data_IF_891395622807
#
_entry.id   IF_891395622807
#
_cell.length_a   1.000
_cell.length_b   1.000
_cell.length_c   1.000
_cell.angle_alpha   90.00
_cell.angle_beta   90.00
_cell.angle_gamma   90.00
#
_symmetry.space_group_name_H-M   'P 1'
#
loop_
_entity.id
_entity.type
_entity.pdbx_description
1 polymer ?
#
# COMPACT_ATOMS: atom_id res chain seq x y z
N UNK A 1 3.78 29.28 -4.89
CA UNK A 1 3.54 28.01 -5.01
C UNK A 1 2.33 27.97 -3.58
N UNK A 2 2.36 27.93 -2.47
CA UNK A 2 1.38 28.11 -1.05
C UNK A 2 0.11 28.50 -1.72
N UNK A 3 0.63 30.01 -2.13
CA UNK A 3 -0.81 31.04 -2.19
C UNK A 3 -1.28 30.38 -3.41
N UNK A 4 -0.96 30.23 -4.19
CA UNK A 4 -2.31 29.66 -5.68
C UNK A 4 -2.30 28.48 -5.32
N UNK A 5 -1.84 27.74 -4.81
CA UNK A 5 -2.51 26.20 -3.86
C UNK A 5 -3.40 26.74 -2.99
N UNK A 6 -3.66 27.12 -2.27
CA UNK A 6 -4.17 27.76 -1.95
C UNK A 6 -5.79 28.37 -2.64
N UNK A 7 -5.38 29.45 -3.34
CA UNK A 7 -6.40 29.60 -4.11
C UNK A 7 -7.49 28.64 -4.68
N UNK A 8 -6.54 28.06 -5.38
CA UNK A 8 -7.31 26.91 -6.55
C UNK A 8 -7.79 25.92 -5.35
N UNK A 9 -7.35 25.86 -4.18
CA UNK A 9 -8.29 24.74 -3.17
C UNK A 9 -9.53 25.02 -2.89
N UNK A 10 -9.18 26.53 -2.12
CA UNK A 10 -10.42 27.18 -2.10
C UNK A 10 -11.58 27.00 -3.17
N UNK A 11 -11.42 27.49 -4.15
CA UNK A 11 -12.03 27.64 -5.16
C UNK A 11 -12.85 26.38 -5.66
N UNK A 12 -12.12 25.63 -5.53
CA UNK A 12 -12.55 23.86 -5.68
C UNK A 12 -13.46 23.56 -4.72
N UNK A 13 -12.97 23.81 -3.08
CA UNK A 13 -14.12 23.65 -2.10
C UNK A 13 -15.06 24.53 -2.11
N UNK A 14 -15.55 25.72 -2.38
CA UNK A 14 -16.34 26.52 -2.44
C UNK A 14 -17.33 26.22 -3.68
N UNK A 15 -16.91 25.80 -4.78
CA UNK A 15 -17.82 24.93 -5.52
C UNK A 15 -18.16 23.99 -5.52
N UNK A 16 -17.82 22.92 -5.24
CA UNK A 16 -17.75 21.30 -5.11
C UNK A 16 -17.58 21.00 -4.12
N UNK A 17 -17.31 21.65 -3.12
CA UNK A 17 -16.78 20.97 -1.48
C UNK A 17 -15.45 20.03 -1.91
N UNK A 18 -15.54 19.64 -0.38
CA UNK A 18 -14.28 19.11 0.11
C UNK A 18 -14.10 17.86 -0.57
N UNK A 19 -15.09 16.70 -0.65
CA UNK A 19 -15.19 15.44 -1.62
C UNK A 19 -14.66 15.47 -2.57
N UNK A 20 -15.33 16.29 -3.44
CA UNK A 20 -14.70 16.81 -5.01
C UNK A 20 -13.21 17.12 -5.00
N UNK A 21 -12.60 17.70 -4.02
CA UNK A 21 -11.29 17.74 -3.99
C UNK A 21 -10.33 16.93 -3.67
N UNK A 22 -11.19 16.09 -3.20
CA UNK A 22 -10.53 14.81 -2.66
C UNK A 22 -10.28 13.96 -3.66
N UNK A 23 -11.48 13.62 -4.16
CA UNK A 23 -11.58 13.05 -5.93
C UNK A 23 -10.24 13.64 -6.90
N UNK A 24 -10.67 14.67 -7.13
CA UNK A 24 -9.66 15.37 -8.00
C UNK A 24 -8.23 14.89 -7.78
N UNK A 25 -7.76 15.29 -6.19
CA UNK A 25 -6.03 14.72 -5.93
C UNK A 25 -6.29 13.27 -6.30
N UNK A 26 -7.01 12.66 -6.26
CA UNK A 26 -6.34 11.16 -6.66
C UNK A 26 -6.81 10.62 -7.92
N UNK A 27 -7.48 11.77 -8.76
CA UNK A 27 -7.14 11.59 -10.19
C UNK A 27 -5.45 11.55 -10.59
N UNK A 28 -5.31 10.79 -11.42
CA UNK A 28 -3.54 11.36 -11.57
C UNK A 28 -3.24 11.79 -12.82
N UNK A 29 -4.00 12.47 -13.32
CA UNK A 29 -4.52 13.54 -14.89
C UNK A 29 -4.34 14.62 -14.32
N UNK A 30 -5.49 14.83 -12.93
CA UNK A 30 -5.77 16.46 -12.74
C UNK A 30 -4.82 16.50 -11.30
N UNK A 31 -4.55 15.54 -11.01
CA UNK A 31 -2.79 15.81 -9.40
C UNK A 31 -1.90 16.44 -10.24
N UNK A 32 -1.43 15.41 -11.48
CA UNK A 32 -0.12 15.94 -12.52
C UNK A 32 -0.76 17.55 -13.28
N UNK A 33 -1.48 17.64 -13.60
CA UNK A 33 -2.53 19.00 -14.20
C UNK A 33 -2.17 20.30 -13.15
N UNK A 34 -2.35 20.20 -11.64
CA UNK A 34 -2.44 20.58 -10.68
C UNK A 34 -0.76 21.03 -10.46
N UNK A 35 0.14 20.03 -10.58
CA UNK A 35 1.52 20.10 -10.19
C UNK A 35 1.83 21.16 -11.18
N UNK A 36 1.62 20.77 -12.74
CA UNK A 36 1.64 21.72 -13.77
C UNK A 36 1.67 23.01 -13.42
N UNK A 37 -0.03 23.21 -12.90
CA UNK A 37 -0.33 24.70 -12.58
C UNK A 37 0.87 25.57 -11.28
N UNK A 38 1.13 24.66 -10.49
CA UNK A 38 1.57 24.47 -9.53
C UNK A 38 3.59 25.13 -9.82
N UNK A 39 3.72 25.04 -11.01
CA UNK A 39 4.72 25.38 -11.74
C UNK A 39 5.94 24.24 -12.01
N UNK A 40 5.64 22.90 -11.54
CA UNK A 40 6.30 21.82 -11.32
C UNK A 40 6.20 21.33 -12.78
N UNK A 41 7.75 20.67 -13.20
CA UNK A 41 7.49 19.75 -14.99
C UNK A 41 6.65 18.50 -14.78
N UNK A 42 6.32 18.48 -15.81
CA UNK A 42 5.54 17.43 -15.74
C UNK A 42 5.96 15.90 -15.62
N UNK A 43 7.80 15.81 -16.51
CA UNK A 43 8.85 14.85 -16.20
C UNK A 43 9.14 14.69 -14.55
N UNK A 44 9.52 15.24 -13.79
CA UNK A 44 9.85 15.56 -12.34
C UNK A 44 9.04 14.65 -11.44
N UNK A 45 10.29 13.86 -11.49
CA UNK A 45 9.78 12.57 -10.12
C UNK A 45 9.42 12.97 -8.71
N UNK A 46 9.76 14.79 -8.94
CA UNK A 46 9.92 15.17 -7.54
C UNK A 46 8.14 15.58 -7.55
N UNK A 47 7.75 15.82 -8.17
CA UNK A 47 5.90 16.47 -8.71
C UNK A 47 5.37 15.79 -7.34
N UNK A 48 4.51 14.20 -7.15
CA UNK A 48 4.01 14.07 -6.32
C UNK A 48 4.26 14.45 -5.13
N UNK A 49 5.19 14.41 -4.31
CA UNK A 49 5.97 14.82 -3.08
C UNK A 49 5.75 16.40 -2.71
N UNK A 50 6.38 17.45 -3.73
CA UNK A 50 5.99 18.93 -3.60
C UNK A 50 4.62 19.21 -3.82
N UNK A 51 3.90 18.60 -4.63
CA UNK A 51 2.46 19.20 -4.90
C UNK A 51 1.14 18.54 -3.08
N UNK A 52 1.74 17.05 -2.81
CA UNK A 52 1.30 16.87 -1.38
C UNK A 52 1.72 17.78 -0.59
N UNK A 53 3.28 18.27 -0.51
CA UNK A 53 3.59 19.29 0.55
C UNK A 53 2.61 20.33 0.64
N UNK A 54 2.93 21.03 -1.32
CA UNK A 54 1.94 22.68 -1.00
C UNK A 54 0.08 22.33 -0.81
N UNK A 55 -0.23 21.54 -1.00
CA UNK A 55 -1.45 20.91 -0.49
C UNK A 55 -1.77 21.24 0.85
N UNK A 56 -0.66 20.16 1.58
CA UNK A 56 -0.64 20.14 3.11
C UNK A 56 -0.28 21.71 3.93
N UNK A 57 0.50 22.62 3.24
CA UNK A 57 0.94 23.76 3.70
C UNK A 57 0.05 24.88 3.54
N UNK A 58 -0.84 24.89 2.34
CA UNK A 58 -1.78 25.52 1.70
C UNK A 58 -3.40 25.87 2.68
N UNK A 59 -3.36 24.12 3.28
CA UNK A 59 -4.66 24.40 3.98
C UNK A 59 -4.18 24.31 5.52
N UNK A 60 -3.14 24.65 6.07
CA UNK A 60 -2.80 25.05 6.90
C UNK A 60 -3.40 25.94 8.00
N UNK A 61 -4.29 25.94 9.02
CA UNK A 61 -5.08 26.45 9.70
C UNK A 61 -6.23 26.60 9.01
N UNK A 62 -6.73 26.11 8.01
CA UNK A 62 -8.11 26.44 7.23
C UNK A 62 -8.52 24.90 7.42
N UNK A 63 -8.17 23.82 7.92
CA UNK A 63 -8.86 22.65 7.28
C UNK A 63 -10.44 22.35 7.63
N UNK A 64 -10.75 22.89 9.25
CA UNK A 64 -12.13 23.23 9.67
C UNK A 64 -12.72 24.18 8.42
N UNK A 65 -12.68 24.94 7.80
CA UNK A 65 -13.06 25.67 7.06
C UNK A 65 -13.01 25.19 5.28
N UNK A 66 -12.32 24.66 4.84
CA UNK A 66 -12.46 23.60 4.04
C UNK A 66 -12.78 22.50 4.10
N UNK A 67 -12.94 22.38 5.07
CA UNK A 67 -13.71 21.00 5.67
C UNK A 67 -12.76 19.29 5.40
N UNK A 68 -11.20 19.03 5.03
CA UNK A 68 -10.58 18.14 5.20
C UNK A 68 -9.25 18.42 6.08
N UNK A 69 -8.79 17.49 6.13
CA UNK A 69 -7.41 17.26 6.53
C UNK A 69 -6.28 16.60 5.50
N UNK A 70 -4.71 16.85 5.90
CA UNK A 70 -3.82 16.26 5.41
C UNK A 70 -3.05 15.83 6.28
N UNK A 71 -2.52 14.67 6.12
CA UNK A 71 -1.79 14.04 6.95
C UNK A 71 -0.76 12.71 6.23
N UNK A 72 0.72 13.13 7.11
CA UNK A 72 1.93 12.57 6.32
C UNK A 72 2.52 13.51 5.16
N UNK A 73 3.31 12.58 4.58
CA UNK A 73 4.51 13.45 3.49
C UNK A 73 5.17 12.24 3.10
N UNK A 74 6.39 13.24 3.16
CA UNK A 74 7.86 12.02 2.17
C UNK A 74 8.83 12.10 3.77
N UNK A 75 9.46 10.53 3.61
CA UNK A 75 10.17 9.97 4.33
C UNK A 75 9.57 9.62 5.65
N UNK A 76 10.70 10.64 6.97
CA UNK A 76 10.12 10.35 7.98
C UNK A 76 8.88 10.99 8.69
N UNK A 77 8.09 11.62 7.44
CA UNK A 77 6.76 12.71 7.80
C UNK A 77 5.69 11.45 7.08
N UNK A 78 5.91 10.63 6.56
CA UNK A 78 4.97 9.57 6.06
C UNK A 78 4.84 8.83 7.13
N UNK A 79 5.43 8.56 8.10
CA UNK A 79 5.42 7.49 9.51
C UNK A 79 4.34 8.18 10.48
N UNK A 80 4.48 9.22 10.30
CA UNK A 80 4.03 10.40 11.03
C UNK A 80 2.34 10.43 10.85
N UNK A 81 1.79 9.91 10.35
CA UNK A 81 0.31 9.86 9.35
C UNK A 81 -0.67 9.32 10.36
N UNK A 82 0.03 8.24 11.64
CA UNK A 82 -1.77 7.24 12.32
C UNK A 82 -1.40 8.89 13.28
N UNK A 83 -0.32 9.46 14.14
CA UNK A 83 -0.41 10.25 14.94
C UNK A 83 -1.24 11.73 14.51
N UNK A 84 -1.15 11.98 13.09
CA UNK A 84 -1.62 13.64 12.60
C UNK A 84 -3.16 13.18 12.39
N UNK A 85 -3.36 11.81 12.62
CA UNK A 85 -5.01 11.68 11.88
C UNK A 85 -5.76 11.72 13.43
N UNK A 86 -4.92 11.17 14.40
CA UNK A 86 -5.20 11.42 15.74
C UNK A 86 -5.46 12.70 16.63
N UNK A 87 -4.14 13.64 15.87
CA UNK A 87 -4.46 15.02 16.67
C UNK A 87 -5.78 15.79 15.77
N UNK A 88 -5.73 15.29 14.30
CA UNK A 88 -7.08 15.83 14.03
C UNK A 88 -8.35 15.27 14.41
N UNK A 89 -8.27 14.21 15.17
CA UNK A 89 -9.15 13.70 16.23
C UNK A 89 -9.67 14.50 16.75
N UNK A 90 -8.62 14.33 17.80
CA UNK A 90 -8.36 15.47 19.53
C UNK A 90 -9.60 17.27 18.83
N UNK A 91 -9.02 17.49 17.74
CA UNK A 91 -9.08 18.86 17.13
C UNK A 91 -10.50 19.08 17.25
N UNK A 92 -11.28 18.29 16.36
CA UNK A 92 -12.49 17.68 15.68
C UNK A 92 -13.73 16.95 17.27
N UNK A 93 -12.86 16.58 18.15
CA UNK A 93 -13.66 16.20 19.02
C UNK A 93 -14.23 14.49 18.22
N UNK A 94 -13.60 13.96 17.63
CA UNK A 94 -14.18 12.67 16.85
C UNK A 94 -13.33 11.59 17.16
N UNK A 95 -14.04 10.63 16.82
CA UNK A 95 -13.03 9.13 16.79
C UNK A 95 -12.66 9.14 15.01
N UNK A 96 -11.12 8.85 15.05
CA UNK A 96 -10.34 8.64 13.58
C UNK A 96 -9.89 7.59 13.50
N UNK A 97 -9.89 6.51 14.42
CA UNK A 97 -9.04 5.06 14.40
C UNK A 97 -9.58 4.56 13.36
N UNK A 98 -10.89 4.34 12.38
CA UNK A 98 -11.02 4.04 11.21
C UNK A 98 -10.28 4.49 10.16
N UNK A 99 -9.90 6.11 10.46
CA UNK A 99 -8.39 6.36 9.36
C UNK A 99 -7.10 6.13 9.77
N UNK A 100 -6.08 5.96 10.33
CA UNK A 100 -5.85 5.50 11.34
C UNK A 100 -5.31 3.80 10.85
N UNK A 101 -6.61 3.17 10.57
CA UNK A 101 -6.56 1.65 10.23
C UNK A 101 -6.61 1.50 9.25
N UNK A 102 -7.48 2.67 8.17
CA UNK A 102 -7.30 2.61 6.58
C UNK A 102 -5.59 3.38 5.83
N UNK A 103 -5.47 4.31 6.49
CA UNK A 103 -4.14 5.03 6.23
C UNK A 103 -2.70 3.60 6.22
N UNK A 104 -2.81 2.65 7.43
CA UNK A 104 -1.76 1.88 7.53
C UNK A 104 -2.09 0.51 6.68
N UNK A 105 -3.09 0.27 6.69
CA UNK A 105 -3.65 -0.84 5.31
C UNK A 105 -3.08 -0.96 4.10
N UNK A 106 -3.50 0.77 3.80
CA UNK A 106 -2.93 0.87 2.09
C UNK A 106 -1.66 0.90 1.82
N UNK A 107 -1.01 1.19 3.27
CA UNK A 107 0.67 1.35 2.26
C UNK A 107 1.45 -0.12 2.62
N UNK A 108 0.06 -0.73 3.73
CA UNK A 108 0.63 -2.58 3.62
C UNK A 108 0.36 -3.29 2.14
N UNK A 109 -0.64 -2.63 1.70
CA UNK A 109 -1.24 -3.42 -0.01
C UNK A 109 0.09 -3.01 -0.58
N UNK A 110 0.02 -1.65 -0.92
CA UNK A 110 1.28 -1.14 -1.89
C UNK A 110 2.68 -1.41 -1.70
N UNK A 111 3.21 -2.06 -0.88
CA UNK A 111 4.24 -2.35 -0.16
C UNK A 111 4.56 -3.80 -0.36
N UNK A 112 3.40 -4.75 0.42
CA UNK A 112 3.37 -5.99 0.66
C UNK A 112 2.75 -7.14 -0.51
N UNK A 113 1.47 -6.98 -1.10
CA UNK A 113 0.46 -7.45 -2.02
C UNK A 113 0.91 -7.28 -3.15
N UNK A 114 1.12 -5.89 -3.73
CA UNK A 114 2.18 -5.39 -4.76
C UNK A 114 3.43 -5.74 -4.49
N UNK A 115 4.14 -6.73 -5.22
CA UNK A 115 5.89 -6.99 -5.13
C UNK A 115 6.73 -6.46 -6.23
N UNK A 116 6.31 -5.67 -6.80
CA UNK A 116 7.19 -4.80 -7.82
C UNK A 116 8.22 -3.88 -7.63
N UNK A 117 8.99 -4.03 -6.51
CA UNK A 117 10.07 -3.58 -6.30
C UNK A 117 10.11 -2.40 -6.27
N UNK A 118 9.05 -1.42 -5.81
CA UNK A 118 8.93 0.48 -5.72
C UNK A 118 8.81 0.17 -4.13
N UNK A 119 9.70 0.43 -3.80
CA UNK A 119 9.67 0.82 -1.96
C UNK A 119 8.80 2.36 -1.75
N UNK A 120 8.20 2.21 -0.75
CA UNK A 120 7.45 3.43 0.01
C UNK A 120 8.35 4.33 0.49
N UNK A 121 8.02 5.84 -0.30
CA UNK A 121 9.06 6.74 0.63
C UNK A 121 8.20 7.93 0.79
N UNK A 122 6.97 7.97 0.27
CA UNK A 122 5.77 9.03 0.17
C UNK A 122 4.47 8.74 0.55
N UNK A 123 4.02 9.12 1.76
CA UNK A 123 2.51 8.30 1.86
C UNK A 123 2.08 9.88 2.20
N UNK A 124 0.73 10.58 1.47
CA UNK A 124 -0.22 11.63 1.68
C UNK A 124 -1.46 10.69 1.92
N UNK A 125 -2.03 11.14 3.23
CA UNK A 125 -3.41 10.76 3.95
C UNK A 125 -4.26 11.91 3.97
N UNK A 126 -5.26 11.99 2.71
CA UNK A 126 -6.23 13.07 2.96
C UNK A 126 -7.35 12.81 3.38
N UNK A 127 -8.31 13.57 4.39
CA UNK A 127 -9.41 13.06 4.65
C UNK A 127 -10.43 14.21 4.72
N UNK A 128 -12.18 14.10 4.96
CA UNK A 128 -13.02 14.75 5.41
C UNK A 128 -13.26 15.25 6.81
N UNK A 129 -13.63 16.37 7.08
CA UNK A 129 -13.68 16.26 8.42
C UNK A 129 -15.03 15.99 9.19
N UNK A 130 -15.53 15.47 8.59
CA UNK A 130 -16.57 13.98 8.85
C UNK A 130 -15.78 12.70 8.95
N UNK A 131 -14.89 12.63 8.44
CA UNK A 131 -13.66 11.03 8.24
C UNK A 131 -14.80 10.27 7.15
N UNK A 132 -15.71 10.29 6.44
CA UNK A 132 -16.68 9.74 5.68
C UNK A 132 -15.79 9.54 4.35
N UNK A 133 -15.20 10.56 3.83
CA UNK A 133 -14.31 10.00 2.68
C UNK A 133 -12.49 10.20 3.11
N UNK A 134 -12.10 9.16 1.87
CA UNK A 134 -10.13 9.79 2.10
C UNK A 134 -9.78 9.70 0.89
N UNK A 135 -8.66 9.84 0.48
CA UNK A 135 -8.23 9.86 -0.71
C UNK A 135 -6.57 9.44 -0.46
N UNK A 136 -5.60 8.73 -0.82
CA UNK A 136 -4.14 8.62 -0.59
C UNK A 136 -3.37 8.34 -1.80
N UNK A 137 -2.76 9.22 -1.84
CA UNK A 137 -1.18 9.50 -2.65
C UNK A 137 -0.02 8.83 -2.05
N UNK A 138 0.09 7.86 -2.83
CA UNK A 138 1.46 7.29 -2.10
C UNK A 138 2.74 6.93 -3.44
N UNK A 139 3.97 7.58 -3.19
CA UNK A 139 5.10 7.26 -3.81
C UNK A 139 5.84 6.61 -3.60
N UNK A 140 6.50 4.51 -4.44
CA UNK A 140 7.14 4.05 -4.34
C UNK A 140 8.76 4.46 -5.39
N UNK A 141 9.77 3.87 -4.89
CA UNK A 141 10.73 4.50 -5.63
C UNK A 141 11.56 3.37 -5.54
N UNK A 142 12.34 2.94 -6.95
CA UNK A 142 12.97 1.16 -7.47
C UNK A 142 14.30 1.60 -7.63
N UNK A 143 14.80 1.34 -6.93
CA UNK A 143 16.57 1.73 -6.77
C UNK A 143 17.50 1.11 -8.26
N UNK A 144 16.82 0.25 -8.69
CA UNK A 144 17.69 -0.65 -9.41
C UNK A 144 17.28 0.28 -10.96
N UNK A 145 16.12 0.57 -11.43
CA UNK A 145 16.03 1.10 -12.31
C UNK A 145 15.33 2.36 -12.11
N UNK A 146 16.07 3.36 -11.09
CA UNK A 146 15.99 4.75 -10.85
C UNK A 146 14.72 5.62 -11.16
N UNK A 147 13.70 4.56 -11.35
CA UNK A 147 12.18 4.81 -11.55
C UNK A 147 11.40 5.11 -9.90
N UNK A 148 10.09 6.08 -10.36
CA UNK A 148 9.15 6.15 -9.26
C UNK A 148 7.65 5.49 -9.57
N UNK A 149 7.24 5.30 -8.94
CA UNK A 149 5.75 4.73 -9.22
C UNK A 149 4.77 5.19 -7.82
N UNK A 150 3.64 6.18 -9.03
CA UNK A 150 2.60 7.15 -7.88
C UNK A 150 1.14 5.71 -8.31
N UNK A 151 0.76 5.84 -6.48
CA UNK A 151 -0.38 5.12 -6.60
C UNK A 151 -1.26 6.06 -5.85
N UNK A 152 -2.64 5.65 -6.36
CA UNK A 152 -3.80 6.62 -6.45
C UNK A 152 -5.20 5.95 -5.55
N UNK A 153 -5.44 6.24 -4.28
CA UNK A 153 -6.90 5.65 -3.89
C UNK A 153 -8.08 6.61 -3.73
N UNK A 154 -9.25 6.25 -3.46
CA UNK A 154 -10.18 6.83 -3.31
C UNK A 154 -11.26 6.13 -2.88
N UNK A 155 -11.16 6.18 -1.45
CA UNK A 155 -12.24 5.89 -0.42
C UNK A 155 -14.01 5.74 -0.90
N UNK A 156 -14.37 6.23 -1.76
CA UNK A 156 -15.37 6.42 -2.94
C UNK A 156 -15.55 4.89 -3.49
N UNK A 157 -14.68 4.85 -4.09
CA UNK A 157 -15.01 3.25 -5.02
C UNK A 157 -14.00 2.52 -4.47
N UNK A 158 -13.58 2.14 -3.25
CA UNK A 158 -13.03 1.23 -2.35
C UNK A 158 -14.24 0.18 -2.05
N UNK A 159 -13.87 -1.45 -2.72
CA UNK A 159 -15.32 -2.50 -1.99
C UNK A 159 -14.28 -3.07 -1.41
N UNK A 160 -12.67 -3.03 -1.27
CA UNK A 160 -12.23 -4.19 -0.75
C UNK A 160 -10.55 -3.22 -1.04
N UNK A 161 -9.84 -3.53 0.21
CA UNK A 161 -8.38 -2.69 0.40
C UNK A 161 -7.81 -3.84 -0.07
N UNK A 162 -7.97 -5.46 -0.45
CA UNK A 162 -7.08 -6.22 -1.37
C UNK A 162 -7.27 -6.74 -2.70
N UNK A 163 -8.33 -6.08 -3.08
CA UNK A 163 -8.82 -6.69 -4.52
C UNK A 163 -9.33 -5.67 -5.06
N UNK A 164 -8.54 -5.35 -5.85
CA UNK A 164 -8.41 -3.65 -7.01
C UNK A 164 -8.12 -2.53 -6.18
N UNK A 165 -8.12 -2.11 -5.09
CA UNK A 165 -8.08 -1.46 -4.50
C UNK A 165 -7.82 0.09 -5.26
N UNK A 166 -7.36 0.12 -6.32
CA UNK A 166 -6.40 1.41 -6.41
C UNK A 166 -7.30 2.23 -7.56
N UNK A 167 -7.44 3.66 -7.42
CA UNK A 167 -7.83 4.15 -8.50
C UNK A 167 -7.26 4.19 -9.62
N UNK A 168 -5.47 4.35 -9.31
CA UNK A 168 -4.32 4.63 -10.60
C UNK A 168 -3.46 4.11 -9.94
N UNK A 169 -2.31 3.28 -10.78
CA UNK A 169 -1.12 3.24 -10.49
C UNK A 169 -0.38 3.94 -11.95
N UNK A 170 0.31 4.55 -11.38
CA UNK A 170 1.25 5.38 -12.79
C UNK A 170 2.53 4.63 -12.97
N UNK A 171 3.00 4.09 -13.66
CA UNK A 171 4.19 3.61 -14.55
C UNK A 171 4.23 3.42 -15.85
N UNK A 172 5.51 3.64 -16.18
CA UNK A 172 5.68 3.73 -17.58
C UNK A 172 5.87 2.23 -17.91
N UNK A 173 6.10 1.62 -17.30
CA UNK A 173 6.77 0.10 -17.60
C UNK A 173 5.79 -0.97 -16.67
N UNK A 174 5.21 -1.60 -17.00
CA UNK A 174 5.14 -3.00 -16.53
C UNK A 174 5.71 -4.42 -16.87
N UNK A 175 5.82 -4.56 -14.90
CA UNK A 175 6.87 -6.02 -15.36
C UNK A 175 6.24 -6.90 -14.55
N UNK A 176 6.87 -8.34 -14.84
CA UNK A 176 6.24 -9.53 -14.41
C UNK A 176 6.44 -9.69 -12.63
N UNK A 177 5.29 -9.59 -11.89
CA UNK A 177 5.69 -9.22 -10.30
C UNK A 177 4.33 -9.61 -9.37
N UNK A 178 4.86 -10.13 -8.41
CA UNK A 178 3.67 -10.36 -7.73
C UNK A 178 2.44 -9.93 -7.51
N UNK A 179 1.52 -9.78 -7.67
CA UNK A 179 0.23 -9.13 -7.59
C UNK A 179 -1.06 -9.94 -7.15
N UNK A 180 -1.19 -9.82 -5.43
CA UNK A 180 -1.91 -10.05 -5.25
C UNK A 180 -3.08 -9.42 -4.50
N UNK A 181 -2.93 -8.50 -5.31
CA UNK A 181 -4.33 -7.16 -5.22
C UNK A 181 -5.07 -7.69 -6.27
N UNK A 182 -4.90 -7.85 -7.56
CA UNK A 182 -5.58 -8.74 -8.90
C UNK A 182 -6.92 -9.47 -8.69
N UNK A 183 -7.52 -9.20 -8.87
CA UNK A 183 -8.86 -10.17 -9.13
C UNK A 183 -8.42 -11.32 -9.20
N UNK A 184 -7.72 -11.94 -10.56
CA UNK A 184 -7.14 -13.03 -10.35
C UNK A 184 -6.72 -14.18 -8.89
N UNK A 185 -6.18 -13.26 -8.12
CA UNK A 185 -5.58 -13.57 -7.24
C UNK A 185 -6.26 -14.27 -5.89
N UNK A 186 -7.58 -13.96 -5.83
CA UNK A 186 -8.59 -14.41 -5.18
C UNK A 186 -8.04 -15.68 -4.07
N UNK A 187 -8.62 -17.00 -5.04
CA UNK A 187 -7.66 -18.35 -4.36
C UNK A 187 -6.65 -17.66 -3.72
N UNK A 188 -5.63 -17.41 -3.90
CA UNK A 188 -4.25 -17.31 -3.43
C UNK A 188 -3.99 -16.17 -2.42
N UNK A 189 -5.25 -15.27 -2.41
CA UNK A 189 -4.94 -14.67 -0.71
C UNK A 189 -5.83 -15.11 0.16
N UNK A 190 -6.75 -16.44 -0.18
CA UNK A 190 -7.26 -17.12 0.63
C UNK A 190 -6.78 -18.27 1.13
N UNK A 191 -5.70 -18.88 0.33
CA UNK A 191 -5.08 -20.12 0.82
C UNK A 191 -3.70 -19.31 1.54
N UNK A 192 -3.21 -18.43 1.17
CA UNK A 192 -2.09 -17.48 1.89
C UNK A 192 -2.75 -17.52 3.61
N UNK A 193 -4.05 -16.54 3.31
CA UNK A 193 -4.28 -16.42 4.73
C UNK A 193 -4.72 -17.69 5.70
N UNK A 194 -5.46 -19.17 4.83
CA UNK A 194 -5.61 -20.19 5.25
C UNK A 194 -4.18 -20.85 5.79
N UNK A 195 -2.76 -20.90 5.28
CA UNK A 195 -1.80 -21.05 5.32
C UNK A 195 -0.90 -20.11 6.54
N UNK A 196 -1.54 -19.17 6.98
CA UNK A 196 -1.06 -18.32 8.02
C UNK A 196 -1.31 -18.69 9.05
N UNK A 197 -3.16 -19.38 9.42
CA UNK A 197 -3.30 -20.30 10.71
C UNK A 197 -3.39 -21.64 10.62
N UNK A 198 -2.16 -22.45 9.66
CA UNK A 198 -2.04 -23.60 9.79
C UNK A 198 -0.82 -23.41 11.31
N UNK A 199 -0.61 -25.36 11.69
CA UNK A 199 0.36 -25.54 12.67
C UNK A 199 1.42 -25.35 11.75
N UNK A 200 2.61 -24.38 12.63
CA UNK A 200 4.22 -24.38 11.89
C UNK A 200 4.96 -25.18 11.71
N UNK A 201 4.65 -26.81 12.45
CA UNK A 201 5.24 -27.59 12.68
C UNK A 201 4.78 -28.83 11.31
N UNK A 202 3.98 -28.34 10.62
CA UNK A 202 3.36 -29.12 9.65
C UNK A 202 3.88 -28.50 8.65
N UNK A 203 3.58 -27.04 8.15
CA UNK A 203 4.25 -26.08 7.37
C UNK A 203 5.98 -26.40 6.79
N UNK A 204 6.74 -26.22 8.18
CA UNK A 204 7.91 -26.67 8.30
C UNK A 204 8.26 -27.79 7.87
N UNK A 205 7.83 -28.79 8.54
CA UNK A 205 7.90 -30.34 8.00
C UNK A 205 7.97 -30.49 6.23
N UNK A 206 7.16 -30.10 6.05
CA UNK A 206 6.81 -30.39 4.41
C UNK A 206 7.55 -29.50 3.70
N UNK A 207 7.97 -28.43 4.17
CA UNK A 207 9.40 -27.77 3.83
C UNK A 207 10.31 -28.41 3.49
N UNK A 208 10.62 -28.94 4.85
CA UNK A 208 12.03 -29.80 4.80
C UNK A 208 11.98 -30.79 4.17
N UNK A 209 10.57 -31.71 3.49
CA UNK A 209 10.85 -32.50 2.96
C UNK A 209 11.09 -32.08 1.19
N UNK A 210 10.81 -31.24 0.92
CA UNK A 210 10.63 -30.69 -0.42
C UNK A 210 12.23 -30.05 -0.57
N UNK A 211 12.98 -29.81 0.28
CA UNK A 211 14.39 -29.37 0.85
C UNK A 211 15.38 -30.23 0.27
N UNK A 212 14.78 -31.35 1.06
CA UNK A 212 16.02 -32.99 1.36
C UNK A 212 15.36 -33.80 -0.47
N UNK A 213 14.66 -33.22 -0.73
CA UNK A 213 14.03 -33.66 -1.93
C UNK A 213 14.94 -33.30 -3.22
N UNK A 214 14.85 -31.89 -3.31
CA UNK A 214 15.37 -30.62 -4.02
C UNK A 214 17.36 -31.10 -3.99
N UNK A 215 17.70 -31.12 -2.77
CA UNK A 215 19.06 -31.28 -2.67
C UNK A 215 19.42 -32.72 -2.86
N UNK A 216 18.81 -33.85 -3.34
CA UNK A 216 19.09 -35.12 -3.45
C UNK A 216 18.93 -35.25 -5.10
N UNK A 217 17.98 -34.54 -5.74
CA UNK A 217 17.42 -34.77 -7.06
C UNK A 217 18.26 -33.74 -8.18
N UNK A 218 19.15 -34.37 -9.14
CA UNK A 218 20.08 -33.86 -9.48
C UNK A 218 20.09 -32.85 -10.97
N UNK A 219 18.31 -32.70 -11.06
CA UNK A 219 17.90 -32.19 -12.63
C UNK A 219 16.86 -31.45 -12.18
N UNK A 220 17.72 -29.79 -12.12
CA UNK A 220 16.78 -28.83 -12.28
C UNK A 220 16.80 -27.78 -13.65
N UNK A 221 15.86 -27.24 -14.27
CA UNK A 221 15.70 -27.13 -15.41
C UNK A 221 16.53 -25.47 -15.23
N UNK A 222 16.94 -24.93 -16.95
CA UNK A 222 17.62 -23.19 -17.07
C UNK A 222 16.56 -21.82 -16.65
N UNK A 223 16.32 -21.82 -15.16
CA UNK A 223 15.88 -20.84 -14.55
C UNK A 223 14.37 -20.76 -15.08
N UNK A 224 13.75 -20.65 -13.89
CA UNK A 224 13.34 -19.12 -12.84
C UNK A 224 12.29 -19.60 -11.54
N UNK A 225 12.66 -20.31 -10.55
CA UNK A 225 12.08 -20.29 -9.25
C UNK A 225 12.60 -20.52 -8.45
N UNK A 226 11.74 -20.18 -7.15
CA UNK A 226 12.53 -19.46 -5.95
C UNK A 226 12.96 -20.58 -5.36
N UNK A 227 14.26 -20.55 -4.95
CA UNK A 227 14.66 -22.06 -4.44
C UNK A 227 14.28 -21.96 -2.60
N UNK A 228 14.75 -22.79 -1.88
CA UNK A 228 14.24 -22.90 -0.37
C UNK A 228 15.37 -22.22 0.06
N UNK A 229 16.78 -22.69 -0.73
CA UNK A 229 17.83 -21.60 0.35
C UNK A 229 17.81 -20.17 -0.19
N UNK A 230 17.00 -19.38 -1.21
CA UNK A 230 16.54 -18.19 -0.51
C UNK A 230 15.57 -17.98 -0.01
N UNK A 231 15.05 -19.25 1.28
CA UNK A 231 14.18 -18.57 2.33
C UNK A 231 15.28 -18.91 3.55
N UNK A 232 15.12 -17.92 4.46
CA UNK A 232 15.53 -18.19 5.92
C UNK A 232 13.97 -18.89 6.85
N UNK A 233 14.40 -20.24 6.80
CA UNK A 233 13.85 -21.02 7.52
C UNK A 233 13.91 -20.52 9.35
N UNK A 234 14.30 -20.27 9.91
CA UNK A 234 14.64 -19.34 11.17
C UNK A 234 13.01 -18.38 11.64
N UNK A 235 13.85 -17.62 10.06
CA UNK A 235 12.57 -16.54 9.89
C UNK A 235 10.97 -16.67 9.77
N UNK A 236 10.97 -17.88 8.84
CA UNK A 236 10.01 -18.39 8.60
C UNK A 236 9.10 -18.65 10.05
N UNK A 237 10.08 -19.85 10.49
CA UNK A 237 9.04 -20.27 11.97
C UNK A 237 8.38 -19.13 12.78
N UNK A 238 9.56 -18.03 12.39
CA UNK A 238 9.02 -17.12 13.78
C UNK A 238 7.97 -16.35 12.93
N UNK A 239 7.45 -16.18 11.82
CA UNK A 239 6.92 -15.57 10.82
C UNK A 239 5.61 -16.71 11.47
N UNK A 240 5.48 -17.73 11.04
CA UNK A 240 4.10 -18.75 10.90
C UNK A 240 3.97 -19.04 12.60
N UNK A 241 4.90 -19.30 13.61
CA UNK A 241 3.75 -18.64 15.04
C UNK A 241 3.42 -17.52 15.05
N UNK A 242 4.35 -16.52 14.55
CA UNK A 242 3.36 -15.41 15.12
C UNK A 242 2.09 -14.91 14.05
N UNK A 243 1.54 -15.60 13.32
CA UNK A 243 0.81 -15.80 12.65
C UNK A 243 -0.42 -16.69 13.22
N UNK A 244 0.22 -17.75 13.34
CA UNK A 244 -0.57 -19.22 13.72
C UNK A 244 -1.13 -18.77 15.19
N UNK A 245 -0.46 -17.86 16.05
CA UNK A 245 -1.16 -17.60 17.12
C UNK A 245 -2.03 -16.54 17.43
N UNK A 246 -2.04 -15.62 16.38
CA UNK A 246 -2.94 -14.71 16.32
C UNK A 246 -3.88 -14.74 15.47
N UNK A 247 -4.06 -15.97 14.35
CA UNK A 247 -4.93 -16.72 13.50
C UNK A 247 -5.75 -15.45 12.64
N UNK A 248 -5.58 -14.63 11.92
CA UNK A 248 -5.90 -13.80 10.71
C UNK A 248 -7.12 -14.56 10.33
N UNK A 249 -8.21 -13.58 10.39
CA UNK A 249 -9.85 -14.28 9.51
C UNK A 249 -9.48 -14.39 7.90
N UNK A 250 -8.49 -13.37 7.10
CA UNK A 250 -8.87 -12.84 5.99
C UNK A 250 -7.39 -12.48 5.36
N UNK A 251 -7.06 -12.05 4.61
CA UNK A 251 -5.48 -11.60 3.88
C UNK A 251 -5.13 -10.24 4.13
N UNK A 252 -6.82 -9.39 4.30
CA UNK A 252 -6.51 -8.35 4.82
C UNK A 252 -5.94 -8.33 6.40
N UNK A 253 -6.33 -8.87 7.09
CA UNK A 253 -5.95 -8.99 8.61
C UNK A 253 -4.61 -9.62 8.75
N UNK A 254 -4.86 -10.42 7.99
CA UNK A 254 -3.09 -10.92 7.82
C UNK A 254 -2.17 -9.54 7.22
N UNK A 255 -2.19 -8.87 6.45
CA UNK A 255 -1.82 -7.96 5.89
C UNK A 255 -1.44 -7.20 6.94
N UNK A 256 -2.02 -6.56 7.71
CA UNK A 256 -2.47 -5.62 8.80
C UNK A 256 -1.26 -5.89 10.52
N UNK A 257 -1.04 -7.27 10.10
CA UNK A 257 -0.38 -7.12 11.34
C UNK A 257 0.68 -6.94 11.66
N UNK A 258 1.38 -6.67 12.54
CA UNK A 258 2.70 -6.17 12.73
C UNK A 258 3.62 -7.39 12.97
N UNK A 259 4.73 -6.98 12.11
CA UNK A 259 5.59 -7.47 11.84
C UNK A 259 5.62 -8.62 10.85
N UNK A 260 4.43 -8.61 9.66
CA UNK A 260 4.38 -9.24 8.18
C UNK A 260 4.46 -8.19 7.49
N UNK A 261 5.45 -8.73 6.43
CA UNK A 261 5.95 -7.76 5.34
C UNK A 261 6.06 -8.47 3.82
N UNK A 262 6.41 -7.56 3.14
CA UNK A 262 6.91 -7.88 1.64
C UNK A 262 7.26 -9.78 1.80
N UNK A 263 8.44 -9.75 2.20
CA UNK A 263 9.06 -11.32 2.44
C UNK A 263 8.57 -12.07 2.50
N UNK A 264 7.46 -12.19 3.93
CA UNK A 264 6.08 -12.72 4.66
C UNK A 264 5.35 -13.35 3.43
N UNK A 265 4.82 -12.20 3.19
CA UNK A 265 3.61 -12.82 2.12
C UNK A 265 4.40 -13.27 0.76
N UNK A 266 5.11 -13.05 0.50
CA UNK A 266 5.79 -13.71 -0.76
C UNK A 266 5.81 -15.07 -0.29
N UNK A 267 6.49 -15.91 0.50
CA UNK A 267 6.86 -17.17 1.23
C UNK A 267 5.51 -17.45 1.65
N UNK A 268 4.61 -17.12 1.76
CA UNK A 268 3.06 -17.45 2.30
C UNK A 268 2.51 -18.22 0.48
N UNK A 269 2.66 -16.63 -0.32
CA UNK A 269 2.45 -16.95 -1.45
C UNK A 269 2.65 -18.09 -2.86
N UNK A 270 4.52 -18.05 -2.33
CA UNK A 270 4.94 -19.25 -3.07
C UNK A 270 4.61 -20.65 -2.59
N UNK A 271 4.29 -20.55 -1.10
CA UNK A 271 3.92 -22.01 -0.70
C UNK A 271 2.37 -22.70 -0.74
N UNK A 272 1.97 -21.25 -1.20
CA UNK A 272 0.30 -21.96 -1.87
C UNK A 272 0.52 -21.65 -3.19
N UNK A 273 1.26 -21.72 -3.80
CA UNK A 273 1.27 -21.61 -5.18
C UNK A 273 1.85 -23.54 -5.55
N UNK A 274 3.27 -24.02 -4.51
CA UNK A 274 3.78 -24.49 -4.32
C UNK A 274 3.33 -26.15 -4.00
N UNK A 275 2.52 -25.93 -2.79
CA UNK A 275 2.12 -26.88 -1.92
C UNK A 275 0.69 -27.14 -3.06
N UNK A 276 -0.12 -26.20 -3.09
CA UNK A 276 -1.85 -26.30 -3.26
C UNK A 276 -1.81 -25.83 -4.93
N UNK A 277 -1.00 -25.86 -5.29
CA UNK A 277 -1.37 -25.33 -7.18
C UNK A 277 -1.87 -24.52 -6.81
N UNK A 278 -2.45 -23.70 -6.19
CA UNK A 278 -2.86 -21.98 -6.35
C UNK A 278 -2.01 -21.00 -6.98
N UNK A 279 -2.06 -21.00 -7.89
CA UNK A 279 -1.64 -19.19 -8.95
C UNK A 279 -2.11 -18.03 -8.20
N UNK A 280 -1.11 -16.85 -8.73
CA UNK A 280 -1.59 -15.99 -8.17
C UNK A 280 -1.03 -15.12 -9.20
N UNK A 281 -1.58 -13.50 -9.95
CA UNK A 281 -0.97 -12.87 -10.89
C UNK A 281 0.23 -12.51 -11.02
N UNK A 282 0.98 -12.48 -12.20
CA UNK A 282 2.15 -12.21 -12.00
C UNK A 282 2.18 -11.15 -13.11
#
# INVERSE_FOLDING_TARGET
MKNLSREIISLVVSEYGAAEMLKKLSDPLWFQAFGCVLGFDWHSSGVTTTVCGAVKESIKGLEKDLGFFVAGGKGRTSRKTPLEIENAANLMGKDFGNLVYSSKIVAKVDSNALQDGYQLYHHCFIFTKDGNQWSVIQQGMNEDNRMARRYHWLSKDLDSFVCEPHSAICCDKKNKVINLVALESSKARETVAGLSREKPKNILKDLKKIKDWQEKSYTLPIRHHIRLNDMDFRRMEKIFTSTYERKPENFEKLLAMKGVGPKTIRALALISELIYGVKYSI
#
